data_IF_511597175892
#
_entry.id   IF_511597175892
#
_cell.length_a   1.000
_cell.length_b   1.000
_cell.length_c   1.000
_cell.angle_alpha   90.00
_cell.angle_beta   90.00
_cell.angle_gamma   90.00
#
_symmetry.space_group_name_H-M   'P 1'
#
loop_
_entity.id
_entity.type
_entity.pdbx_description
1 polymer ?
#
# COMPACT_ATOMS: atom_id res chain seq x y z
N UNK A 1 -16.43 -46.31 68.79
CA UNK A 1 -15.27 -45.82 68.86
C UNK A 1 -16.14 -45.70 67.14
N UNK A 2 -16.83 -43.90 67.21
CA UNK A 2 -17.26 -43.54 65.42
C UNK A 2 -16.14 -42.81 65.39
N UNK A 3 -15.98 -42.71 64.25
CA UNK A 3 -14.92 -42.21 63.27
C UNK A 3 -16.01 -41.24 62.27
N UNK A 4 -15.97 -39.82 62.44
CA UNK A 4 -16.64 -38.83 61.62
C UNK A 4 -15.83 -38.78 60.53
N UNK A 5 -15.66 -38.69 59.14
CA UNK A 5 -15.67 -38.64 58.04
C UNK A 5 -16.73 -36.76 57.60
N UNK A 6 -15.65 -36.02 57.62
CA UNK A 6 -15.62 -34.83 57.52
C UNK A 6 -15.49 -34.39 55.80
N UNK A 7 -16.46 -34.63 54.97
CA UNK A 7 -16.78 -34.23 53.56
C UNK A 7 -16.78 -32.64 53.30
N UNK A 8 -15.67 -31.97 52.53
CA UNK A 8 -15.31 -30.77 52.26
C UNK A 8 -15.49 -30.57 50.65
N UNK A 9 -16.92 -30.19 50.83
CA UNK A 9 -17.47 -29.68 49.19
C UNK A 9 -16.51 -28.80 48.56
N UNK A 10 -16.01 -29.23 47.59
CA UNK A 10 -15.43 -28.05 46.86
C UNK A 10 -16.90 -27.43 45.76
N UNK A 11 -17.46 -25.75 46.27
CA UNK A 11 -17.81 -25.09 44.98
C UNK A 11 -17.08 -24.41 43.97
N UNK A 12 -17.01 -24.95 42.76
CA UNK A 12 -16.38 -24.67 41.44
C UNK A 12 -17.38 -23.38 40.74
N UNK A 13 -16.73 -22.70 41.67
CA UNK A 13 -17.56 -21.14 40.67
C UNK A 13 -16.97 -20.50 38.80
N UNK A 14 -17.70 -21.37 38.15
CA UNK A 14 -17.19 -20.99 36.75
C UNK A 14 -17.53 -19.68 36.39
N UNK A 15 -16.76 -18.67 36.25
CA UNK A 15 -16.82 -17.40 35.69
C UNK A 15 -17.31 -17.29 34.27
N UNK A 16 -18.23 -17.42 34.34
CA UNK A 16 -18.28 -17.06 32.80
C UNK A 16 -18.40 -15.21 32.34
N UNK A 17 -17.20 -14.62 32.20
CA UNK A 17 -17.22 -13.46 31.41
C UNK A 17 -17.11 -13.06 29.92
N UNK A 18 -17.09 -14.36 29.44
CA UNK A 18 -16.59 -13.90 28.06
C UNK A 18 -17.76 -13.51 27.12
N UNK A 19 -19.08 -13.04 27.69
CA UNK A 19 -20.98 -13.20 26.84
C UNK A 19 -21.15 -11.93 26.67
N UNK A 20 -20.56 -11.02 27.64
CA UNK A 20 -20.66 -9.80 27.63
C UNK A 20 -20.17 -8.92 27.06
N UNK A 21 -19.16 -8.66 26.60
CA UNK A 21 -18.15 -8.29 25.72
C UNK A 21 -18.38 -8.55 24.19
N UNK A 22 -18.68 -9.82 23.82
CA UNK A 22 -19.63 -9.84 22.45
C UNK A 22 -20.64 -9.23 21.72
N UNK A 23 -21.11 -9.37 22.99
CA UNK A 23 -23.13 -8.80 23.05
C UNK A 23 -23.16 -7.20 22.61
N UNK A 24 -21.95 -6.53 23.62
CA UNK A 24 -21.90 -5.14 23.17
C UNK A 24 -21.21 -4.56 22.15
N UNK A 25 -20.41 -5.41 21.45
CA UNK A 25 -19.14 -4.77 20.28
C UNK A 25 -19.82 -5.31 18.96
N UNK A 26 -21.16 -6.62 19.04
CA UNK A 26 -21.90 -6.56 18.15
C UNK A 26 -23.37 -5.50 18.44
N UNK A 27 -23.40 -5.05 19.24
CA UNK A 27 -24.34 -3.97 19.25
C UNK A 27 -24.19 -2.51 18.72
N UNK A 28 -22.69 -2.82 19.02
CA UNK A 28 -22.21 -1.11 18.08
C UNK A 28 -21.95 -1.03 16.91
N UNK A 29 -21.56 -2.17 16.30
CA UNK A 29 -21.63 -2.40 14.44
C UNK A 29 -22.77 -2.06 14.15
N UNK A 30 -23.94 -2.85 14.75
CA UNK A 30 -25.48 -2.49 14.02
C UNK A 30 -25.78 -1.18 13.83
N UNK A 31 -25.24 -0.35 15.10
CA UNK A 31 -25.44 1.15 15.07
C UNK A 31 -24.79 1.88 14.05
N UNK A 32 -23.58 1.44 13.68
CA UNK A 32 -22.67 1.82 12.62
C UNK A 32 -23.47 1.78 11.36
N UNK A 33 -23.90 0.06 11.21
CA UNK A 33 -24.55 -0.26 10.03
C UNK A 33 -25.95 0.30 9.62
N UNK A 34 -26.73 0.77 10.82
CA UNK A 34 -27.56 1.30 10.41
C UNK A 34 -27.86 2.81 10.06
N UNK A 35 -26.92 3.78 10.73
CA UNK A 35 -26.43 4.90 10.78
C UNK A 35 -25.55 5.17 8.86
N UNK A 36 -24.82 3.78 8.39
CA UNK A 36 -24.63 4.28 7.11
C UNK A 36 -25.79 3.90 5.89
N UNK A 37 -26.60 3.19 6.77
CA UNK A 37 -27.81 3.29 5.17
C UNK A 37 -27.93 4.82 4.60
N UNK A 38 -27.87 4.50 3.22
CA UNK A 38 -28.45 5.85 2.30
C UNK A 38 -27.37 6.48 1.92
N UNK A 39 -25.98 6.12 2.99
CA UNK A 39 -24.85 7.52 2.84
C UNK A 39 -24.00 7.10 1.37
N UNK A 40 -23.61 7.97 1.14
CA UNK A 40 -22.63 8.05 -0.20
C UNK A 40 -21.22 8.29 -0.02
N UNK A 41 -20.08 7.44 0.21
CA UNK A 41 -18.27 7.32 0.64
C UNK A 41 -18.07 8.18 -0.67
N UNK A 42 -17.75 9.11 -0.68
CA UNK A 42 -16.46 9.54 -1.40
C UNK A 42 -14.91 8.73 -1.09
N UNK A 43 -14.60 7.78 -1.91
CA UNK A 43 -13.36 7.38 -1.59
C UNK A 43 -12.50 7.75 -2.60
N UNK A 44 -11.45 8.31 -2.16
CA UNK A 44 -10.41 8.78 -3.02
C UNK A 44 -9.48 8.15 -2.82
N UNK A 45 -9.00 7.45 -3.69
CA UNK A 45 -7.86 5.99 -4.25
C UNK A 45 -7.15 6.53 -6.08
N UNK A 46 -5.89 6.09 -6.03
CA UNK A 46 -5.13 5.81 -6.88
C UNK A 46 -6.08 5.14 -8.37
N UNK A 47 -6.18 6.19 -9.41
CA UNK A 47 -7.02 5.96 -10.29
C UNK A 47 -6.77 5.07 -11.73
N UNK A 48 -5.35 4.57 -11.57
CA UNK A 48 -3.97 4.50 -13.15
C UNK A 48 -3.98 3.26 -13.17
N UNK A 49 -5.05 2.30 -12.99
CA UNK A 49 -5.46 1.06 -13.14
C UNK A 49 -6.83 0.52 -13.53
N UNK A 50 -6.59 0.02 -14.57
CA UNK A 50 -8.27 -0.45 -15.10
C UNK A 50 -8.69 -1.82 -14.35
N UNK A 51 -7.85 -2.24 -13.60
CA UNK A 51 -8.02 -3.68 -12.81
C UNK A 51 -8.37 -3.61 -11.48
N UNK A 52 -7.91 -2.22 -10.93
CA UNK A 52 -8.32 -1.74 -9.58
C UNK A 52 -9.57 -1.05 -9.67
N UNK A 53 -9.21 -0.03 -10.91
CA UNK A 53 -10.73 0.53 -10.83
C UNK A 53 -12.01 -0.48 -11.24
N UNK A 54 -12.09 -1.67 -11.86
CA UNK A 54 -12.97 -2.32 -11.86
C UNK A 54 -13.30 -3.10 -10.78
N UNK A 55 -12.27 -3.59 -10.02
CA UNK A 55 -12.55 -3.95 -8.29
C UNK A 55 -13.35 -2.84 -7.67
N UNK A 56 -12.81 -2.01 -7.57
CA UNK A 56 -13.62 -0.69 -6.48
C UNK A 56 -14.87 -0.65 -6.80
N UNK A 57 -14.98 -0.56 -8.31
CA UNK A 57 -16.80 -0.58 -8.98
C UNK A 57 -17.34 -1.52 -8.51
N UNK A 58 -17.15 -2.71 -8.65
CA UNK A 58 -17.32 -4.08 -8.17
C UNK A 58 -17.41 -4.14 -6.62
N UNK A 59 -16.94 -3.73 -5.83
CA UNK A 59 -17.06 -3.54 -4.32
C UNK A 59 -18.20 -2.35 -4.49
N UNK A 60 -18.36 -1.41 -5.14
CA UNK A 60 -19.67 -0.52 -4.68
C UNK A 60 -20.94 -0.93 -5.09
N UNK A 61 -21.20 -1.89 -5.54
CA UNK A 61 -22.11 -2.77 -6.34
C UNK A 61 -22.73 -3.84 -5.37
N UNK A 62 -21.78 -4.25 -4.86
CA UNK A 62 -21.49 -5.51 -3.49
C UNK A 62 -22.19 -4.02 -2.23
N UNK A 63 -21.48 -3.03 -1.95
CA UNK A 63 -21.99 -2.44 -1.22
C UNK A 63 -23.60 -1.63 -0.86
N UNK A 64 -23.63 -1.17 -2.04
CA UNK A 64 -24.95 -0.64 -2.44
C UNK A 64 -26.01 -1.82 -2.16
N UNK A 65 -25.89 -3.27 -2.51
CA UNK A 65 -26.63 -4.16 -3.00
C UNK A 65 -26.76 -4.64 -1.15
N UNK A 66 -26.02 -4.26 -0.31
CA UNK A 66 -26.04 -5.57 1.10
C UNK A 66 -26.71 -4.16 2.00
N UNK A 67 -25.90 -3.29 1.79
CA UNK A 67 -26.04 -2.31 2.88
C UNK A 67 -26.29 -0.75 2.77
N UNK A 68 -26.99 -0.91 1.37
CA UNK A 68 -27.87 0.68 0.93
C UNK A 68 -26.24 1.60 0.87
N UNK A 69 -25.05 1.48 0.72
CA UNK A 69 -23.66 2.83 0.78
C UNK A 69 -23.16 2.53 -0.65
N UNK A 70 -23.24 3.51 -1.30
CA UNK A 70 -22.75 4.56 -2.56
C UNK A 70 -21.79 4.42 -2.24
N UNK A 71 -20.47 3.67 -2.88
CA UNK A 71 -19.01 3.78 -2.89
C UNK A 71 -18.72 4.65 -4.46
N UNK A 72 -18.76 6.26 -4.04
CA UNK A 72 -17.95 6.80 -5.04
C UNK A 72 -16.41 6.52 -5.14
N UNK A 73 -16.25 6.34 -6.57
CA UNK A 73 -14.37 6.41 -6.64
C UNK A 73 -13.90 7.36 -7.20
N UNK A 74 -13.33 8.59 -5.97
CA UNK A 74 -12.88 9.67 -6.89
C UNK A 74 -11.53 9.60 -6.84
N UNK A 75 -10.92 9.40 -8.50
CA UNK A 75 -9.94 8.61 -8.81
C UNK A 75 -8.61 10.06 -8.86
N UNK A 76 -7.68 9.84 -8.13
CA UNK A 76 -6.65 10.65 -7.90
C UNK A 76 -4.86 10.30 -8.65
N UNK A 77 -4.56 11.09 -8.99
CA UNK A 77 -3.00 10.85 -9.57
C UNK A 77 -2.25 9.99 -8.63
N UNK A 78 -2.01 11.11 -7.64
CA UNK A 78 -1.31 10.76 -6.71
C UNK A 78 -2.08 11.08 -4.98
N UNK A 79 -2.20 10.65 -3.83
CA UNK A 79 -3.37 10.68 -2.48
C UNK A 79 -2.84 12.12 -2.05
N UNK A 80 -1.48 12.43 -2.46
CA UNK A 80 -0.75 13.65 -1.53
C UNK A 80 -1.57 15.22 -1.87
N UNK A 81 -2.32 14.76 -3.21
CA UNK A 81 -3.44 15.92 -3.41
C UNK A 81 -4.69 16.21 -3.00
N UNK A 82 -4.93 14.34 -2.37
CA UNK A 82 -6.29 14.48 -1.34
C UNK A 82 -5.71 15.17 0.00
N UNK A 83 -4.66 14.87 0.41
CA UNK A 83 -3.40 15.26 2.05
C UNK A 83 -4.02 16.53 2.03
N UNK A 84 -3.07 17.06 0.74
CA UNK A 84 -3.52 18.84 0.27
C UNK A 84 -4.40 19.56 0.80
N UNK A 85 -5.63 18.85 0.00
CA UNK A 85 -6.96 19.47 0.04
C UNK A 85 -7.62 18.98 1.57
N UNK A 86 -7.25 18.20 2.81
CA UNK A 86 -7.84 18.31 4.05
C UNK A 86 -6.65 19.24 4.53
N UNK A 87 -6.30 19.56 4.37
CA UNK A 87 -5.27 20.44 4.86
C UNK A 87 -5.74 21.73 4.74
N UNK A 88 -5.78 22.29 3.92
CA UNK A 88 -6.86 23.19 3.46
C UNK A 88 -8.57 23.43 3.81
N UNK A 89 -8.93 22.12 4.14
CA UNK A 89 -10.01 22.02 4.89
C UNK A 89 -10.10 22.32 6.24
N UNK A 90 -9.36 21.84 7.16
CA UNK A 90 -8.86 21.86 7.98
C UNK A 90 -8.39 23.56 8.76
N UNK A 91 -7.54 24.43 7.71
CA UNK A 91 -7.18 25.82 8.00
C UNK A 91 -8.56 26.69 7.86
N UNK A 92 -9.28 26.15 6.75
CA UNK A 92 -10.70 26.99 6.56
C UNK A 92 -11.50 26.53 7.85
N UNK A 93 -11.51 25.85 8.41
CA UNK A 93 -12.25 25.41 10.06
C UNK A 93 -13.06 24.53 9.48
N UNK A 94 -13.48 24.04 8.59
CA UNK A 94 -13.98 23.03 8.11
C UNK A 94 -14.65 21.73 8.58
N UNK A 95 -15.03 21.56 9.99
CA UNK A 95 -14.69 19.84 10.84
C UNK A 95 -15.83 19.53 10.71
N UNK A 96 -16.80 19.85 9.85
CA UNK A 96 -17.75 18.54 8.91
C UNK A 96 -18.14 18.72 8.01
N UNK A 97 -18.50 17.52 7.00
CA UNK A 97 -19.00 17.62 6.15
C UNK A 97 -17.97 17.82 5.12
N UNK A 98 -17.00 17.65 5.16
CA UNK A 98 -16.12 16.87 4.53
C UNK A 98 -16.38 17.09 3.10
N UNK A 99 -15.41 16.98 1.45
CA UNK A 99 -15.23 16.21 0.45
C UNK A 99 -15.10 14.98 0.31
N UNK A 100 -14.30 14.66 1.41
CA UNK A 100 -13.27 12.96 1.59
C UNK A 100 -14.07 12.43 2.69
N UNK A 101 -14.80 11.25 2.18
CA UNK A 101 -14.94 10.02 3.35
C UNK A 101 -14.16 8.83 3.83
N UNK A 102 -13.44 8.62 2.22
CA UNK A 102 -12.59 7.67 2.54
C UNK A 102 -11.06 7.91 1.76
N UNK A 103 -10.09 7.41 1.98
CA UNK A 103 -8.70 7.33 1.22
C UNK A 103 -8.11 6.07 1.30
N UNK A 104 -7.53 5.62 0.14
CA UNK A 104 -6.44 5.03 0.09
C UNK A 104 -5.04 5.29 0.36
N UNK A 105 -4.26 5.08 1.39
CA UNK A 105 -3.18 6.28 2.21
C UNK A 105 -1.89 4.87 2.32
N UNK A 106 -0.55 5.53 2.22
CA UNK A 106 0.44 4.95 2.77
C UNK A 106 1.41 5.73 3.41
N UNK A 107 2.24 5.49 4.45
CA UNK A 107 3.67 6.18 4.14
C UNK A 107 3.20 7.80 4.62
N UNK A 108 4.04 8.62 3.70
CA UNK A 108 4.11 10.11 4.04
C UNK A 108 3.12 10.67 3.93
N UNK A 109 2.22 10.44 3.83
CA UNK A 109 0.89 10.89 3.39
C UNK A 109 0.05 10.83 4.53
N UNK A 110 0.08 9.38 5.46
CA UNK A 110 -0.88 8.85 6.54
C UNK A 110 0.33 9.91 7.62
N UNK A 111 1.28 9.58 7.66
CA UNK A 111 2.47 10.53 8.44
C UNK A 111 1.88 12.35 8.38
N UNK A 112 1.17 12.80 7.60
CA UNK A 112 0.95 13.68 7.55
C UNK A 112 -0.08 14.28 7.89
N UNK A 113 -1.55 13.32 7.47
CA UNK A 113 -2.70 13.65 8.28
C UNK A 113 -3.01 13.22 9.38
N UNK A 114 -1.70 12.63 9.88
CA UNK A 114 -1.48 11.71 11.85
C UNK A 114 -0.74 13.58 12.40
N UNK A 115 -0.01 14.03 11.24
CA UNK A 115 0.46 15.51 12.28
C UNK A 115 -0.43 16.11 12.34
N UNK A 116 -1.24 16.46 10.94
CA UNK A 116 -1.87 17.61 10.98
C UNK A 116 -3.65 17.24 11.83
N UNK A 117 -3.43 16.45 12.24
CA UNK A 117 -5.06 15.30 12.98
C UNK A 117 -6.30 15.28 11.89
N UNK A 118 -5.89 15.25 11.24
CA UNK A 118 -6.71 14.95 9.74
C UNK A 118 -7.44 13.64 9.63
N UNK A 119 -7.35 12.74 10.45
CA UNK A 119 -7.90 11.56 10.77
C UNK A 119 -8.83 11.23 11.84
N UNK A 120 -9.68 10.40 11.33
CA UNK A 120 -11.21 10.29 12.35
C UNK A 120 -11.23 10.32 13.72
N UNK A 121 -9.90 8.88 13.98
CA UNK A 121 -10.25 8.44 15.17
C UNK A 121 -9.31 7.02 14.91
N UNK A 122 -9.26 6.24 16.09
CA UNK A 122 -9.20 4.69 16.00
C UNK A 122 -10.80 4.03 16.22
N UNK A 123 -10.77 3.19 14.92
CA UNK A 123 -11.86 1.84 14.51
C UNK A 123 -11.80 0.63 14.00
N UNK A 124 -10.54 0.69 13.56
CA UNK A 124 -9.55 -0.40 13.30
C UNK A 124 -10.36 -1.58 13.92
N UNK A 125 -9.89 -1.88 14.99
CA UNK A 125 -10.32 -3.09 15.90
C UNK A 125 -11.87 -3.36 16.42
N UNK A 126 -12.53 -2.31 16.09
CA UNK A 126 -13.90 -2.59 16.26
C UNK A 126 -14.97 -3.05 15.09
N UNK A 127 -13.74 -2.96 13.80
CA UNK A 127 -14.27 -3.31 12.47
C UNK A 127 -14.55 -5.55 12.66
N UNK A 128 -15.43 -5.82 12.39
CA UNK A 128 -15.98 -7.42 12.53
C UNK A 128 -15.18 -7.97 11.55
N UNK A 129 -14.44 -7.39 10.36
CA UNK A 129 -13.45 -8.36 9.43
C UNK A 129 -12.18 -7.93 10.28
N UNK A 130 -11.87 -7.23 11.26
CA UNK A 130 -10.39 -7.38 11.95
C UNK A 130 -10.01 -8.42 12.53
N UNK A 131 -10.81 -9.06 12.91
CA UNK A 131 -10.61 -10.58 13.42
C UNK A 131 -9.56 -11.85 12.41
N UNK A 132 -9.88 -11.24 11.02
CA UNK A 132 -9.35 -12.31 9.99
C UNK A 132 -7.89 -11.82 9.54
N UNK A 133 -7.91 -10.72 9.84
CA UNK A 133 -6.27 -9.86 9.31
C UNK A 133 -4.95 -10.89 10.56
N UNK A 134 -4.10 -11.16 9.29
CA UNK A 134 -2.76 -11.65 9.87
C UNK A 134 -1.97 -10.70 10.53
N UNK A 135 -2.14 -11.01 12.10
CA UNK A 135 -1.39 -10.01 13.26
C UNK A 135 0.35 -10.38 13.21
N UNK A 136 1.04 -11.81 11.90
CA UNK A 136 2.25 -11.56 11.78
C UNK A 136 3.11 -10.45 10.98
N UNK A 137 2.40 -10.19 10.49
CA UNK A 137 2.03 -8.64 9.02
C UNK A 137 2.76 -7.72 9.67
N UNK A 138 3.47 -6.24 9.39
CA UNK A 138 3.63 -5.30 10.41
C UNK A 138 2.74 -4.23 10.15
N UNK A 139 1.62 -4.73 10.44
CA UNK A 139 0.26 -3.85 10.33
C UNK A 139 0.21 -2.98 11.34
N UNK A 140 0.85 -2.74 12.32
CA UNK A 140 1.16 -1.84 13.58
C UNK A 140 1.72 -0.58 13.00
N UNK A 141 2.37 -0.53 11.76
CA UNK A 141 3.11 0.75 11.87
C UNK A 141 2.98 1.27 10.28
N UNK A 142 3.11 2.22 9.28
CA UNK A 142 3.05 2.44 8.08
C UNK A 142 4.57 3.06 7.97
N UNK A 143 5.28 2.73 7.39
CA UNK A 143 6.65 3.32 6.65
C UNK A 143 7.58 3.73 8.24
N UNK A 144 7.47 2.86 9.31
CA UNK A 144 7.71 3.23 10.67
C UNK A 144 7.07 4.21 11.03
N UNK A 145 6.35 4.75 10.97
CA UNK A 145 5.15 5.53 11.75
C UNK A 145 3.86 4.85 12.50
N UNK A 146 4.35 4.68 14.21
CA UNK A 146 2.90 3.66 13.99
C UNK A 146 1.15 4.48 13.38
N UNK A 147 0.64 3.07 13.50
CA UNK A 147 -0.62 3.13 13.30
C UNK A 147 -1.55 3.69 13.59
N UNK A 148 -1.60 3.34 15.50
CA UNK A 148 -2.53 3.38 16.84
C UNK A 148 -4.04 3.38 15.99
N UNK A 149 -4.34 2.30 15.22
CA UNK A 149 -6.21 2.09 14.35
C UNK A 149 -6.19 3.30 14.05
N UNK A 150 -5.48 4.01 13.35
CA UNK A 150 -6.44 5.23 12.27
C UNK A 150 -6.41 4.68 11.54
N UNK A 151 -5.85 3.75 10.61
CA UNK A 151 -5.67 3.54 9.11
C UNK A 151 -6.01 1.80 9.77
N UNK A 152 -6.71 1.29 8.44
CA UNK A 152 -7.30 -0.08 8.32
C UNK A 152 -6.51 -0.56 7.05
N UNK A 153 -5.32 -1.65 7.37
CA UNK A 153 -4.43 -2.86 6.56
C UNK A 153 -5.43 -2.84 5.21
N UNK A 154 -4.59 -3.02 4.37
CA UNK A 154 -5.94 -3.51 2.93
C UNK A 154 -5.29 -4.21 1.78
N UNK A 155 -3.64 -4.13 1.98
CA UNK A 155 -2.91 -4.48 0.93
C UNK A 155 -1.71 -4.62 1.29
N UNK A 156 -0.40 -5.90 0.50
CA UNK A 156 0.69 -5.74 0.74
C UNK A 156 1.59 -5.40 -0.60
N UNK A 157 1.85 -4.17 -0.63
CA UNK A 157 3.24 -3.48 -2.38
C UNK A 157 4.01 -3.94 -1.96
N UNK A 158 4.68 -4.49 -3.12
CA UNK A 158 6.05 -4.78 -3.05
C UNK A 158 6.58 -4.50 -4.30
N UNK A 159 8.06 -3.16 -4.20
CA UNK A 159 8.16 -2.84 -5.80
C UNK A 159 9.17 -4.04 -6.53
N UNK A 160 8.84 -4.04 -7.39
CA UNK A 160 9.19 -5.46 -8.64
C UNK A 160 9.62 -4.91 -10.03
N UNK A 161 10.26 -5.67 -10.65
CA UNK A 161 10.88 -5.09 -11.69
C UNK A 161 10.20 -5.93 -12.67
N UNK A 162 9.51 -5.81 -13.87
CA UNK A 162 9.02 -6.56 -14.81
C UNK A 162 10.05 -6.38 -15.75
N UNK A 163 10.14 -7.83 -16.89
CA UNK A 163 10.80 -7.74 -18.26
C UNK A 163 10.43 -9.30 -19.25
N UNK A 164 10.15 -8.69 -20.25
CA UNK A 164 10.18 -10.06 -21.49
C UNK A 164 11.07 -10.92 -21.49
N UNK A 165 11.54 -12.55 -21.24
CA UNK A 165 12.16 -12.89 -21.31
C UNK A 165 12.76 -13.39 -22.83
N UNK A 166 11.86 -13.02 -23.50
CA UNK A 166 12.56 -13.00 -25.41
C UNK A 166 13.43 -11.77 -25.15
N UNK A 167 13.04 -11.11 -24.92
CA UNK A 167 14.39 -9.94 -25.18
C UNK A 167 15.39 -9.60 -24.01
N UNK A 168 15.11 -10.10 -22.84
CA UNK A 168 15.89 -10.13 -21.88
C UNK A 168 16.10 -11.08 -20.99
N UNK A 169 16.63 -12.21 -21.31
CA UNK A 169 16.66 -13.42 -20.31
C UNK A 169 17.13 -13.59 -19.14
N UNK A 170 18.39 -12.91 -18.85
CA UNK A 170 18.77 -12.78 -17.61
C UNK A 170 19.08 -11.52 -17.14
N UNK A 171 17.95 -10.82 -16.44
CA UNK A 171 17.62 -9.63 -16.20
C UNK A 171 18.18 -9.19 -14.64
N UNK A 172 19.16 -8.17 -14.54
CA UNK A 172 19.59 -7.85 -13.90
C UNK A 172 18.97 -7.57 -11.97
N UNK A 173 20.56 -8.57 -11.19
CA UNK A 173 20.15 -9.05 -9.83
C UNK A 173 20.01 -7.89 -8.51
N UNK A 174 20.88 -7.26 -9.05
CA UNK A 174 21.08 -6.18 -8.14
C UNK A 174 21.27 -4.15 -9.23
N UNK A 175 21.39 -3.21 -8.41
CA UNK A 175 20.97 -2.09 -8.78
C UNK A 175 22.73 -1.63 -9.36
N UNK A 176 24.42 -2.40 -8.91
CA UNK A 176 25.28 -2.54 -9.17
C UNK A 176 25.09 -3.10 -10.88
N UNK A 177 24.67 -4.75 -11.11
CA UNK A 177 24.31 -4.92 -12.25
C UNK A 177 23.06 -4.42 -13.20
N UNK A 178 22.24 -3.69 -13.01
CA UNK A 178 21.96 -2.52 -13.16
C UNK A 178 22.52 -1.43 -14.07
N UNK A 179 23.00 -0.90 -13.84
CA UNK A 179 23.80 -0.39 -14.04
C UNK A 179 24.83 -0.45 -15.28
N UNK A 180 25.35 -1.60 -14.87
CA UNK A 180 26.72 -2.69 -15.91
C UNK A 180 25.72 -2.62 -16.94
N UNK A 181 23.98 -3.05 -17.01
CA UNK A 181 23.52 -3.42 -18.24
C UNK A 181 23.15 -1.89 -18.80
N UNK A 182 22.97 -1.44 -18.22
CA UNK A 182 22.50 0.48 -18.82
C UNK A 182 23.46 0.89 -19.92
N UNK A 183 25.07 0.80 -19.07
CA UNK A 183 26.16 0.61 -20.01
C UNK A 183 26.31 -0.14 -20.96
N UNK A 184 25.89 -1.72 -21.08
CA UNK A 184 25.98 -2.03 -22.18
C UNK A 184 24.86 -1.84 -23.31
N UNK A 185 23.64 -1.35 -22.47
CA UNK A 185 22.63 -1.51 -23.28
C UNK A 185 21.82 0.00 -23.38
N UNK A 186 22.64 1.16 -23.76
CA UNK A 186 22.13 2.70 -23.70
C UNK A 186 20.53 2.67 -24.00
N UNK A 187 20.01 4.03 -23.53
CA UNK A 187 18.64 4.04 -23.84
C UNK A 187 17.26 2.82 -23.38
N UNK A 188 17.65 1.60 -22.67
CA UNK A 188 17.18 0.80 -22.59
C UNK A 188 16.27 0.45 -20.83
N UNK A 189 16.78 1.22 -20.30
CA UNK A 189 16.38 1.17 -18.98
C UNK A 189 16.07 2.83 -18.17
N UNK A 190 14.74 2.78 -17.75
CA UNK A 190 14.09 4.09 -16.98
C UNK A 190 13.62 4.06 -15.98
N UNK A 191 12.99 4.72 -15.03
CA UNK A 191 12.35 4.62 -13.88
C UNK A 191 11.35 5.90 -13.84
N UNK A 192 9.85 5.83 -13.21
CA UNK A 192 9.17 7.14 -13.70
C UNK A 192 9.82 8.27 -12.23
N UNK A 193 9.18 9.38 -12.98
CA UNK A 193 10.19 10.36 -12.38
C UNK A 193 9.60 11.21 -10.73
N UNK A 194 10.21 11.16 -9.81
CA UNK A 194 9.72 11.43 -8.85
C UNK A 194 9.29 13.05 -8.63
N UNK A 195 8.35 13.22 -7.73
CA UNK A 195 7.56 12.69 -6.74
C UNK A 195 6.64 11.74 -6.99
N UNK A 196 6.40 11.23 -8.10
CA UNK A 196 5.79 9.65 -8.33
C UNK A 196 6.12 8.50 -7.65
N UNK A 197 5.13 7.69 -6.93
CA UNK A 197 5.27 7.05 -6.05
C UNK A 197 6.39 5.92 -6.13
N UNK A 198 6.21 5.34 -7.74
CA UNK A 198 7.34 4.39 -8.05
C UNK A 198 8.62 4.63 -8.25
N UNK A 199 8.73 5.83 -8.75
CA UNK A 199 9.73 6.75 -8.61
C UNK A 199 10.48 7.49 -7.48
N UNK A 200 9.75 7.73 -7.14
CA UNK A 200 10.62 7.40 -5.56
C UNK A 200 10.67 6.27 -4.96
N UNK A 201 10.36 5.17 -5.00
CA UNK A 201 10.44 3.85 -4.07
C UNK A 201 11.65 3.40 -5.26
N UNK A 202 11.90 3.50 -6.29
CA UNK A 202 12.94 3.28 -7.19
C UNK A 202 13.96 3.92 -6.29
N UNK A 203 14.22 5.04 -6.25
CA UNK A 203 15.39 5.92 -5.64
C UNK A 203 15.62 5.57 -4.16
N UNK A 204 14.45 4.91 -3.39
CA UNK A 204 14.65 4.48 -2.30
C UNK A 204 15.07 3.06 -1.88
N UNK A 205 14.77 1.75 -2.83
CA UNK A 205 15.62 0.76 -2.90
C UNK A 205 16.92 0.92 -3.19
N UNK A 206 16.90 1.97 -4.42
CA UNK A 206 18.17 1.58 -5.07
C UNK A 206 19.67 2.65 -3.86
N UNK A 207 18.97 3.44 -2.87
CA UNK A 207 19.70 3.78 -1.63
C UNK A 207 19.51 2.79 -0.41
N UNK A 208 18.72 1.98 -0.27
CA UNK A 208 18.57 0.92 1.03
C UNK A 208 19.90 -0.60 0.36
N UNK A 209 19.87 -0.84 -0.91
CA UNK A 209 20.98 -1.34 -1.66
C UNK A 209 22.58 -0.68 -1.32
N UNK A 210 22.74 0.22 -2.09
CA UNK A 210 23.51 0.98 -2.08
C UNK A 210 24.60 1.14 -0.58
N UNK A 211 24.18 1.70 0.47
CA UNK A 211 24.18 1.43 1.78
C UNK A 211 24.03 0.26 2.36
N UNK A 212 23.63 -0.94 2.23
CA UNK A 212 23.79 -2.09 2.24
C UNK A 212 22.45 -2.23 4.30
N UNK A 213 21.48 -1.18 3.61
CA UNK A 213 20.49 -1.39 4.59
C UNK A 213 20.76 -0.59 5.57
N UNK A 214 21.33 0.42 5.80
CA UNK A 214 21.95 1.96 7.11
C UNK A 214 20.90 1.76 7.92
N UNK A 215 21.14 1.24 9.28
CA UNK A 215 19.86 1.72 10.06
C UNK A 215 19.69 3.28 10.20
N UNK A 216 20.31 4.09 9.99
CA UNK A 216 19.87 5.40 9.45
C UNK A 216 18.78 5.61 9.26
N UNK A 217 18.46 4.96 7.98
CA UNK A 217 17.04 5.04 7.38
C UNK A 217 15.83 5.15 7.70
N UNK A 218 16.24 3.95 8.97
CA UNK A 218 14.94 3.68 9.96
C UNK A 218 14.48 4.92 10.57
N UNK A 219 15.47 6.06 10.77
CA UNK A 219 15.55 7.05 11.94
C UNK A 219 15.23 8.91 11.24
N UNK A 220 14.63 9.64 11.82
CA UNK A 220 13.96 10.97 11.34
C UNK A 220 15.40 11.52 10.69
N UNK A 221 15.52 11.81 9.03
CA UNK A 221 16.36 12.05 8.91
C UNK A 221 16.74 13.77 9.27
N UNK A 222 18.30 14.14 9.33
CA UNK A 222 18.90 15.62 9.41
C UNK A 222 19.87 15.58 7.96
N UNK A 223 19.88 16.69 8.12
CA UNK A 223 20.58 17.41 6.93
C UNK A 223 22.12 16.89 7.19
N UNK A 224 22.94 16.48 7.85
CA UNK A 224 24.40 15.70 7.71
C UNK A 224 23.88 14.30 7.42
N UNK A 225 22.92 13.62 8.77
CA UNK A 225 22.93 12.13 8.25
C UNK A 225 22.22 12.17 6.77
N UNK A 226 21.55 12.79 5.87
CA UNK A 226 21.11 13.07 4.57
C UNK A 226 22.26 13.06 3.69
N UNK A 227 22.96 13.82 3.37
CA UNK A 227 24.28 14.40 2.51
C UNK A 227 25.55 13.11 2.87
N UNK A 228 25.69 12.30 3.75
CA UNK A 228 26.29 11.52 4.19
C UNK A 228 25.77 10.00 3.56
N UNK A 229 25.07 9.56 4.07
CA UNK A 229 23.99 8.30 3.27
C UNK A 229 23.75 8.46 1.87
N UNK A 230 23.54 9.74 1.81
CA UNK A 230 22.38 9.44 -0.09
C UNK A 230 24.06 9.63 -0.68
N UNK A 231 25.24 9.87 -0.55
CA UNK A 231 26.31 10.07 -1.43
C UNK A 231 26.31 9.43 -2.70
N UNK A 232 26.29 8.02 -2.54
CA UNK A 232 26.59 7.17 -3.31
C UNK A 232 25.20 6.75 -4.19
N UNK A 233 23.91 7.50 -3.64
CA UNK A 233 22.70 7.01 -4.11
C UNK A 233 22.91 8.09 -5.57
N UNK A 234 23.41 9.36 -4.99
CA UNK A 234 23.57 11.00 -6.24
C UNK A 234 24.87 10.27 -7.34
N UNK A 235 25.57 9.81 -6.69
CA UNK A 235 26.93 9.23 -7.62
C UNK A 235 26.65 8.17 -8.58
N UNK A 236 25.55 7.07 -8.30
CA UNK A 236 24.91 6.16 -9.35
C UNK A 236 24.26 7.04 -9.81
N UNK A 237 22.83 7.63 -9.99
CA UNK A 237 22.06 8.30 -10.64
C UNK A 237 23.07 9.22 -11.36
N UNK A 238 24.38 9.95 -11.40
CA UNK A 238 24.69 10.98 -12.15
C UNK A 238 25.07 9.66 -13.50
N UNK A 239 25.68 8.63 -13.02
CA UNK A 239 26.25 7.62 -14.23
C UNK A 239 24.94 7.19 -14.94
N UNK A 240 24.06 6.51 -14.22
CA UNK A 240 22.64 5.79 -14.72
C UNK A 240 22.46 6.77 -15.80
N UNK A 241 21.97 8.04 -15.26
CA UNK A 241 21.02 8.91 -16.28
C UNK A 241 21.86 9.21 -17.43
N UNK A 242 23.21 9.27 -17.72
CA UNK A 242 24.21 8.99 -19.14
C UNK A 242 23.54 8.68 -20.37
N UNK A 243 22.65 7.26 -19.56
CA UNK A 243 22.71 6.12 -20.32
C UNK A 243 21.28 5.49 -20.26
N UNK A 244 20.49 6.12 -19.27
CA UNK A 244 18.81 5.54 -19.27
C UNK A 244 18.40 6.47 -20.49
N UNK A 245 17.04 5.70 -20.89
CA UNK A 245 16.15 6.01 -21.83
C UNK A 245 16.24 7.24 -21.91
N UNK A 246 16.04 7.87 -23.18
CA UNK A 246 16.34 9.42 -23.76
C UNK A 246 17.36 10.37 -23.39
N UNK A 247 18.90 9.42 -22.97
CA UNK A 247 20.04 10.21 -22.34
C UNK A 247 19.29 10.48 -20.80
N UNK A 248 18.74 9.92 -19.88
CA UNK A 248 18.04 10.72 -18.46
C UNK A 248 17.21 11.72 -18.02
N UNK A 249 17.00 12.83 -19.78
CA UNK A 249 16.23 13.83 -19.74
C UNK A 249 15.10 14.02 -19.51
N UNK A 250 14.50 12.61 -20.35
CA UNK A 250 12.58 12.23 -19.94
C UNK A 250 12.84 11.05 -18.99
N UNK A 251 11.83 11.08 -18.47
CA UNK A 251 11.78 9.94 -17.56
C UNK A 251 9.76 9.73 -17.45
N UNK A 252 9.07 8.59 -17.56
CA UNK A 252 7.91 8.42 -17.95
C UNK A 252 7.05 8.96 -16.00
N UNK A 253 5.22 9.07 -16.69
CA UNK A 253 5.08 9.90 -15.92
C UNK A 253 4.55 8.92 -14.51
N UNK A 254 4.70 7.32 -15.12
CA UNK A 254 4.49 6.66 -13.82
C UNK A 254 4.45 4.86 -14.17
N UNK A 255 4.15 4.00 -13.57
CA UNK A 255 4.19 2.25 -14.00
C UNK A 255 3.17 2.36 -14.90
N UNK A 256 2.34 2.65 -15.48
CA UNK A 256 1.18 2.64 -16.53
C UNK A 256 2.06 2.76 -17.83
N UNK A 257 3.15 3.80 -17.90
CA UNK A 257 3.55 4.56 -18.97
C UNK A 257 5.08 3.52 -19.06
N UNK A 258 5.47 3.14 -17.91
CA UNK A 258 7.07 2.07 -17.98
C UNK A 258 6.63 0.37 -18.61
N UNK A 259 5.05 0.13 -18.31
CA UNK A 259 4.65 -0.96 -19.03
C UNK A 259 4.29 -0.48 -19.98
N UNK A 260 3.62 0.18 -20.59
CA UNK A 260 3.48 0.54 -22.26
C UNK A 260 5.10 0.69 -22.84
N UNK A 261 5.98 1.17 -22.43
CA UNK A 261 7.08 1.23 -23.28
C UNK A 261 7.64 -0.26 -23.27
N UNK A 262 7.88 -0.86 -22.32
CA UNK A 262 8.24 -2.09 -21.86
C UNK A 262 7.64 -3.07 -23.14
N UNK A 263 6.24 -2.80 -22.86
CA UNK A 263 5.67 -3.84 -24.33
C UNK A 263 5.72 -3.16 -25.62
N UNK A 264 5.78 -1.64 -25.82
CA UNK A 264 6.31 -1.40 -26.79
C UNK A 264 8.08 -1.54 -27.56
N UNK A 265 8.85 -2.26 -26.47
CA UNK A 265 9.88 -2.52 -27.09
C UNK A 265 11.11 -1.37 -26.58
N UNK A 266 10.80 -0.17 -26.19
CA UNK A 266 11.50 1.24 -25.88
C UNK A 266 12.49 0.81 -24.67
N UNK A 267 11.66 0.02 -23.85
CA UNK A 267 12.59 -0.22 -22.30
C UNK A 267 13.12 -2.20 -22.34
N UNK A 268 13.70 -2.20 -21.46
CA UNK A 268 13.74 -3.47 -21.09
C UNK A 268 13.34 -4.03 -19.83
N UNK A 269 13.04 -3.28 -18.70
CA UNK A 269 12.65 -3.36 -17.88
C UNK A 269 11.48 -2.44 -17.35
N UNK A 270 10.49 -2.56 -16.73
CA UNK A 270 9.16 -1.90 -16.14
C UNK A 270 8.77 -2.25 -14.67
N UNK A 271 8.59 -1.18 -13.72
CA UNK A 271 8.36 -1.62 -12.46
C UNK A 271 6.82 -1.38 -11.85
N UNK A 272 6.42 -2.07 -11.40
CA UNK A 272 5.37 -1.97 -10.32
C UNK A 272 5.52 -2.28 -8.81
N UNK A 273 4.43 -1.95 -8.16
CA UNK A 273 4.26 -2.18 -6.54
C UNK A 273 3.28 -3.14 -6.11
N UNK A 274 3.23 -4.13 -7.30
CA UNK A 274 2.05 -5.05 -7.19
C UNK A 274 2.94 -6.39 -7.79
N UNK A 275 3.04 -7.39 -6.82
CA UNK A 275 4.00 -8.56 -7.49
C UNK A 275 3.60 -9.31 -8.54
N UNK A 276 2.42 -8.83 -8.44
CA UNK A 276 1.65 -10.12 -9.50
C UNK A 276 0.52 -9.41 -10.85
N UNK A 277 1.26 -7.76 -10.46
CA UNK A 277 0.88 -7.63 -12.13
C UNK A 277 1.02 -8.05 -13.67
N UNK A 278 1.73 -8.78 -13.62
CA UNK A 278 2.32 -9.62 -14.71
C UNK A 278 0.91 -10.14 -15.25
N UNK A 279 0.26 -11.48 -14.39
CA UNK A 279 -1.00 -12.07 -14.48
C UNK A 279 -1.97 -11.76 -14.90
N UNK A 280 -2.35 -10.09 -14.56
CA UNK A 280 -3.64 -9.88 -14.38
C UNK A 280 -3.41 -8.56 -16.36
N UNK A 281 -2.17 -8.47 -16.83
CA UNK A 281 -2.41 -7.85 -17.70
C UNK A 281 -2.14 -8.41 -18.76
N UNK A 282 -0.70 -9.98 -18.83
CA UNK A 282 -1.28 -10.92 -19.76
C UNK A 282 -2.62 -11.84 -20.13
N UNK A 283 -3.59 -11.69 -18.94
CA UNK A 283 -5.10 -12.15 -19.30
C UNK A 283 -5.82 -11.04 -19.55
N UNK A 284 -4.98 -10.03 -19.71
CA UNK A 284 -6.22 -8.79 -20.59
C UNK A 284 -5.25 -8.54 -21.65
N UNK A 285 -4.14 -9.27 -22.23
CA UNK A 285 -3.62 -9.06 -23.60
C UNK A 285 -3.05 -7.62 -23.25
N UNK A 286 -2.64 -7.27 -22.19
CA UNK A 286 -1.86 -5.68 -22.46
C UNK A 286 0.11 -6.53 -22.32
N UNK A 287 0.14 -7.59 -22.03
CA UNK A 287 1.57 -7.67 -21.83
C UNK A 287 1.64 -9.03 -22.50
N UNK A 288 3.07 -9.51 -23.18
CA UNK A 288 2.56 -11.11 -23.70
C UNK A 288 3.02 -11.93 -22.53
N UNK A 289 2.58 -13.09 -23.13
CA UNK A 289 3.11 -14.29 -21.93
C UNK A 289 4.52 -14.82 -21.61
N UNK A 290 5.26 -13.70 -22.54
CA UNK A 290 7.07 -14.08 -22.02
C UNK A 290 7.50 -13.13 -20.83
N UNK A 291 6.05 -12.35 -20.34
CA UNK A 291 6.62 -11.63 -19.55
C UNK A 291 6.70 -12.00 -17.96
N UNK A 292 7.51 -11.73 -17.03
CA UNK A 292 8.49 -12.35 -15.92
C UNK A 292 7.93 -10.96 -14.97
N UNK A 293 7.54 -11.20 -13.62
CA UNK A 293 8.11 -10.18 -12.37
C UNK A 293 9.08 -10.76 -11.32
N UNK A 294 10.17 -10.01 -10.92
CA UNK A 294 11.30 -10.20 -10.18
C UNK A 294 11.11 -9.10 -9.22
N UNK A 295 12.47 -9.33 -8.26
CA UNK A 295 12.97 -8.46 -7.25
C UNK A 295 14.40 -8.57 -7.40
N UNK A 296 15.27 -7.37 -7.11
CA UNK A 296 16.43 -7.85 -6.63
C UNK A 296 16.93 -9.22 -5.50
N UNK A 297 17.99 -9.24 -5.61
CA UNK A 297 18.62 -10.40 -4.70
C UNK A 297 18.80 -9.43 -3.40
N UNK A 298 18.68 -8.32 -3.36
CA UNK A 298 18.66 -7.97 -1.57
C UNK A 298 16.81 -7.93 -1.06
N UNK A 299 16.65 -8.02 -2.01
CA UNK A 299 14.61 -8.09 -1.70
C UNK A 299 13.56 -7.47 -2.52
N UNK A 300 12.37 -7.36 -2.39
CA UNK A 300 11.56 -5.96 -2.76
C UNK A 300 11.01 -5.06 -1.65
N UNK A 301 11.56 -4.03 -1.59
CA UNK A 301 10.91 -2.36 -1.01
C UNK A 301 9.49 -3.05 -0.86
N UNK A 302 9.27 -3.05 0.22
CA UNK A 302 7.34 -3.73 0.86
C UNK A 302 7.10 -2.55 1.90
N UNK A 303 5.60 -2.31 1.77
CA UNK A 303 4.93 -1.71 2.35
C UNK A 303 3.23 -2.63 3.02
N UNK A 304 2.52 -1.85 3.61
CA UNK A 304 1.48 -2.41 3.71
C UNK A 304 0.71 -1.23 3.31
N UNK A 305 -0.40 -1.16 2.51
CA UNK A 305 -1.10 0.06 2.33
C UNK A 305 -2.67 -0.21 2.79
N UNK A 306 -2.96 1.15 3.39
CA UNK A 306 -3.82 1.32 4.46
C UNK A 306 -5.65 1.92 3.74
N UNK A 307 -6.87 1.98 4.42
CA UNK A 307 -7.46 2.49 4.39
C UNK A 307 -8.10 3.24 5.74
N UNK A 308 -7.97 5.07 5.13
CA UNK A 308 -8.29 5.46 6.25
C UNK A 308 -10.04 6.39 5.99
N UNK A 309 -9.80 6.93 7.40
CA UNK A 309 -10.90 8.08 6.98
C UNK A 309 -10.57 9.26 7.68
N UNK A 310 -10.91 10.54 7.02
CA UNK A 310 -10.30 11.89 7.39
C UNK A 310 -11.82 12.23 8.67
N UNK A 311 -11.40 13.25 9.67
CA UNK A 311 -11.68 13.53 11.35
C UNK A 311 -13.28 14.51 10.06
N UNK A 312 -13.39 15.08 9.41
CA UNK A 312 -14.77 15.66 9.09
C UNK A 312 -15.47 14.94 8.00
N UNK A 313 -15.05 13.61 7.96
CA UNK A 313 -15.96 12.48 7.21
C UNK A 313 -17.34 13.39 7.41
N UNK A 314 -18.21 13.00 6.36
CA UNK A 314 -19.46 13.00 6.17
C UNK A 314 -20.45 12.03 6.19
N UNK A 315 -19.93 11.02 5.93
CA UNK A 315 -20.21 9.73 5.66
C UNK A 315 -19.39 8.52 6.39
N UNK A 316 -18.94 8.77 7.79
CA UNK A 316 -17.96 8.14 8.27
C UNK A 316 -18.76 7.06 8.81
N UNK A 317 -19.86 6.54 9.08
CA UNK A 317 -20.28 5.33 9.49
C UNK A 317 -20.24 4.32 7.65
N UNK A 318 -20.72 4.87 6.72
CA UNK A 318 -20.86 4.25 5.52
C UNK A 318 -18.99 4.27 5.02
N UNK A 319 -18.15 4.69 5.36
CA UNK A 319 -16.76 4.76 5.30
C UNK A 319 -16.56 3.20 5.95
N UNK A 320 -16.96 3.14 7.26
CA UNK A 320 -16.36 2.16 8.15
C UNK A 320 -17.14 0.71 7.36
N UNK A 321 -18.53 0.87 7.02
CA UNK A 321 -18.74 -0.28 6.68
C UNK A 321 -18.06 -0.57 5.38
N UNK A 322 -17.57 0.39 4.26
CA UNK A 322 -17.22 0.19 3.14
C UNK A 322 -15.75 -0.58 3.71
N UNK A 323 -14.79 -0.21 4.78
CA UNK A 323 -13.70 -0.61 4.76
C UNK A 323 -13.92 -1.78 5.58
N UNK A 324 -15.13 -2.32 6.64
CA UNK A 324 -15.29 -3.63 7.09
C UNK A 324 -15.60 -4.31 5.90
N UNK A 325 -15.73 -4.02 5.03
CA UNK A 325 -16.21 -4.87 3.37
C UNK A 325 -15.28 -4.94 2.98
N UNK A 326 -14.46 -4.77 2.97
CA UNK A 326 -13.34 -4.69 1.75
C UNK A 326 -12.08 -5.54 2.37
N UNK A 327 -12.15 -5.69 3.89
CA UNK A 327 -11.18 -6.37 4.51
C UNK A 327 -12.03 -7.63 4.84
N UNK A 328 -13.60 -8.25 4.05
CA UNK A 328 -14.10 -9.17 4.47
C UNK A 328 -12.95 -10.37 3.82
N UNK A 329 -13.29 -11.32 4.36
CA UNK A 329 -12.43 -12.93 3.07
C UNK A 329 -12.87 -12.61 1.70
N UNK A 330 -13.93 -13.05 1.60
CA UNK A 330 -14.45 -12.69 -0.05
C UNK A 330 -13.66 -11.61 -0.87
N UNK A 331 -13.89 -9.98 -0.49
CA UNK A 331 -13.60 -8.25 -0.94
C UNK A 331 -11.95 -9.04 -1.07
N UNK A 332 -10.98 -9.70 -0.27
CA UNK A 332 -9.81 -9.70 0.03
C UNK A 332 -8.93 -11.33 -0.80
N UNK A 333 -10.20 -11.81 -1.26
CA UNK A 333 -9.91 -13.15 -2.00
C UNK A 333 -10.19 -12.62 -3.46
N UNK A 334 -11.44 -11.84 -3.45
CA UNK A 334 -11.50 -11.45 -4.78
C UNK A 334 -10.19 -10.51 -5.38
N UNK A 335 -9.81 -9.51 -4.33
CA UNK A 335 -8.19 -8.58 -4.78
C UNK A 335 -7.45 -9.22 -5.07
N UNK A 336 -7.43 -10.32 -4.25
CA UNK A 336 -6.07 -11.38 -4.23
C UNK A 336 -6.07 -12.21 -5.89
N UNK A 337 -7.31 -11.85 -6.39
CA UNK A 337 -7.56 -12.83 -7.35
C UNK A 337 -6.25 -12.41 -8.80
N UNK A 338 -5.45 -12.99 -9.23
CA UNK A 338 -4.73 -13.37 -9.96
C UNK A 338 -5.21 -12.30 -11.25
N UNK A 339 -6.63 -13.05 -11.71
CA UNK A 339 -7.10 -12.67 -12.96
C UNK A 339 -7.30 -11.21 -12.88
N UNK A 340 -7.59 -10.96 -11.48
CA UNK A 340 -8.62 -9.50 -11.30
C UNK A 340 -7.66 -8.35 -11.00
N UNK A 341 -7.06 -8.61 -10.06
CA UNK A 341 -5.83 -7.66 -9.25
C UNK A 341 -4.66 -7.93 -9.06
N UNK A 342 -4.64 -9.21 -7.91
CA UNK A 342 -3.86 -9.88 -7.66
C UNK A 342 -2.99 -9.24 -6.43
N UNK A 343 -3.26 -8.42 -5.68
CA UNK A 343 -2.92 -8.10 -4.74
C UNK A 343 -2.86 -8.89 -3.44
N UNK A 344 -1.91 -8.98 -2.93
CA UNK A 344 -1.56 -9.93 -1.96
C UNK A 344 -2.24 -9.36 -0.77
N UNK A 345 -3.12 -10.35 0.18
CA UNK A 345 -4.24 -10.06 1.04
C UNK A 345 -3.43 -9.56 2.29
N UNK A 346 -3.78 -9.17 3.17
CA UNK A 346 -3.42 -8.79 4.59
C UNK A 346 -4.03 -9.61 5.79
N UNK A 347 -5.14 -10.57 4.99
CA UNK A 347 -5.74 -11.86 5.81
C UNK A 347 -5.24 -13.06 6.09
N UNK A 348 -4.78 -13.49 7.23
CA UNK A 348 -4.45 -15.32 7.11
C UNK A 348 -4.76 -16.02 6.10
N UNK A 349 -4.42 -16.71 5.71
CA UNK A 349 -4.19 -17.66 4.34
C UNK A 349 -5.68 -18.79 4.28
N UNK A 350 -5.76 -19.07 5.57
CA UNK A 350 -6.90 -19.63 6.26
C UNK A 350 -8.63 -19.33 5.75
N UNK A 351 -8.67 -17.48 5.02
CA UNK A 351 -9.53 -17.32 5.25
C UNK A 351 -9.69 -16.62 3.89
N UNK A 352 -8.61 -16.98 2.85
CA UNK A 352 -8.91 -16.65 1.54
C UNK A 352 -9.39 -17.81 0.64
N UNK A 353 -9.62 -17.96 -0.63
CA UNK A 353 -10.12 -18.63 -1.36
C UNK A 353 -9.47 -18.57 -2.95
N UNK A 354 -9.15 -19.65 -3.66
CA UNK A 354 -8.84 -19.28 -4.85
C UNK A 354 -7.36 -18.93 -5.20
N UNK A 355 -7.11 -18.43 -5.98
CA UNK A 355 -5.74 -18.33 -6.90
C UNK A 355 -5.28 -17.10 -5.55
N UNK A 356 -5.76 -16.41 -4.25
CA UNK A 356 -5.83 -15.14 -3.42
C UNK A 356 -4.47 -16.13 -2.85
N UNK A 357 -4.64 -17.05 -2.27
CA UNK A 357 -3.75 -18.48 -1.68
C UNK A 357 -2.78 -18.26 -2.02
N UNK A 358 -1.87 -17.98 -3.31
CA UNK A 358 -1.00 -18.10 -4.29
C UNK A 358 -0.31 -16.69 -4.30
N UNK A 359 -0.68 -15.86 -4.51
CA UNK A 359 -0.36 -14.55 -4.84
C UNK A 359 1.04 -14.27 -4.70
N UNK A 360 2.12 -14.00 -5.63
CA UNK A 360 3.62 -14.17 -5.59
C UNK A 360 4.10 -13.08 -4.21
N UNK A 361 4.91 -13.34 -3.62
CA UNK A 361 5.72 -12.66 -2.85
C UNK A 361 7.44 -12.56 -2.69
N UNK A 362 7.59 -11.92 -2.46
CA UNK A 362 9.42 -11.63 -2.29
C UNK A 362 10.02 -11.45 -1.32
N UNK A 363 11.15 -11.67 -0.80
CA UNK A 363 11.94 -11.47 0.57
C UNK A 363 11.36 -10.15 0.90
N UNK A 364 10.57 -8.97 1.76
CA UNK A 364 10.68 -8.13 2.14
C UNK A 364 12.14 -7.21 2.47
N UNK A 365 12.00 -6.05 2.02
CA UNK A 365 12.83 -4.99 2.75
C UNK A 365 11.75 -3.70 3.57
N UNK A 366 12.25 -3.15 4.53
CA UNK A 366 11.46 -2.62 5.07
C UNK A 366 11.58 -1.09 4.49
N UNK A 367 10.27 -0.08 4.80
CA UNK A 367 10.38 1.16 4.19
C UNK A 367 11.43 1.85 5.10
N UNK A 368 12.21 2.69 4.79
CA UNK A 368 12.81 3.91 5.21
C UNK A 368 11.70 4.60 6.37
N UNK A 369 12.19 5.62 6.99
CA UNK A 369 11.41 6.34 7.57
C UNK A 369 10.76 7.32 6.88
N UNK A 370 9.70 7.75 7.46
CA UNK A 370 9.11 8.61 6.12
C UNK A 370 9.49 9.99 6.08
N UNK A 371 10.78 10.48 6.89
CA UNK A 371 10.77 11.95 6.44
C UNK A 371 12.04 11.59 5.28
N UNK A 372 12.48 10.56 4.93
CA UNK A 372 13.37 10.37 3.86
C UNK A 372 12.53 10.52 2.58
N UNK A 373 11.59 10.19 2.43
CA UNK A 373 11.26 10.24 1.48
C UNK A 373 11.46 11.62 0.65
N UNK A 374 10.26 12.69 1.35
CA UNK A 374 9.94 13.95 0.55
C UNK A 374 11.39 14.45 1.07
N UNK A 375 12.69 14.47 1.79
CA UNK A 375 13.91 14.85 1.91
C UNK A 375 14.35 14.23 0.02
N UNK A 376 14.41 12.96 0.02
CA UNK A 376 15.00 12.22 -1.63
C UNK A 376 14.39 12.95 -2.80
N UNK A 377 13.02 13.53 -2.60
CA UNK A 377 12.28 13.97 -4.00
C UNK A 377 12.73 15.19 -4.16
N UNK A 378 12.97 16.17 -2.88
CA UNK A 378 13.26 17.57 -3.01
C UNK A 378 14.89 17.57 -3.57
N UNK A 379 15.37 16.75 -3.01
CA UNK A 379 17.03 16.78 -3.53
C UNK A 379 16.90 15.66 -5.03
N UNK A 380 16.18 15.07 -5.33
CA UNK A 380 16.36 14.89 -6.68
C UNK A 380 15.57 15.58 -8.05
N UNK A 381 14.57 16.62 -7.15
CA UNK A 381 14.15 17.11 -8.24
C UNK A 381 15.02 18.37 -8.48
N UNK A 382 15.63 19.00 -7.66
CA UNK A 382 16.61 19.73 -7.59
C UNK A 382 17.96 19.36 -9.13
N UNK A 383 18.27 18.37 -8.44
CA UNK A 383 19.32 17.88 -9.20
C UNK A 383 19.00 17.10 -10.97
N UNK A 384 18.08 16.88 -11.04
CA UNK A 384 17.15 16.79 -12.34
C UNK A 384 16.04 16.89 -12.51
N UNK A 385 15.39 17.53 -12.22
CA UNK A 385 14.08 18.05 -12.08
C UNK A 385 13.72 19.07 -12.91
N UNK A 386 14.50 19.65 -14.13
CA UNK A 386 14.74 20.80 -15.04
C UNK A 386 14.46 20.38 -16.36
#
# INVERSE_FOLDING_TARGET
MKKLLNTIGILATTFATSSFADSSATSEWQKIEQQADGQTVYFHAWGGSQEINRYIQWAGKELKSRYNVTLNHVKVTDISETTTRLIAEKAAGKNSGGSVDMVWINGENFKSMKDNQLLFGRFVEGLPSWQYVDKSLPIDVDFSEPTEGLEAPWGVGQLVFIHDEQTLHNPPRSFAEMLSYAKAFPNRLTYPRPPEFHGTSFIKALLIELTNNDPALQKPVTGETFEQITQPLWAYLDEFHKVAWRGGKQFPGGTAETLQLLDDGQIDLAITFNPNAVFSAQSSGNLAETTNAYAMDAGALSNIHFLAIPWNANASAGAQVAINFLLSPEAQSRKGNLNIWGDPSVLSSQYLTGSAKNTQQFKSIAEPHPSWQSALEKEWLKRYGN
#
